data_IF_545953214961
#
_entry.id   IF_545953214961
#
_cell.length_a   1.000
_cell.length_b   1.000
_cell.length_c   1.000
_cell.angle_alpha   90.00
_cell.angle_beta   90.00
_cell.angle_gamma   90.00
#
_symmetry.space_group_name_H-M   'P 1'
#
loop_
_entity.id
_entity.type
_entity.pdbx_description
1 polymer ?
#
# COMPACT_ATOMS: atom_id res chain seq x y z
N UNK A 1 6.33 -24.91 16.58
CA UNK A 1 5.90 -25.55 17.89
C UNK A 1 4.77 -25.08 17.59
N UNK A 2 3.89 -26.44 16.56
CA UNK A 2 2.01 -26.50 16.20
C UNK A 2 1.08 -26.35 17.10
N UNK A 3 0.40 -25.53 17.22
CA UNK A 3 -0.42 -24.98 18.09
C UNK A 3 -1.43 -25.88 17.66
N UNK A 4 -1.72 -26.22 18.90
CA UNK A 4 -2.85 -27.35 19.11
C UNK A 4 -4.52 -26.94 18.88
N UNK A 5 -5.06 -26.96 17.90
CA UNK A 5 -6.08 -26.36 16.98
C UNK A 5 -7.38 -26.61 18.12
N UNK A 6 -8.22 -26.10 18.71
CA UNK A 6 -8.96 -25.74 19.77
C UNK A 6 -10.54 -25.86 19.34
N UNK A 7 -11.30 -27.00 19.38
CA UNK A 7 -12.45 -27.19 18.46
C UNK A 7 -13.99 -26.83 19.44
N UNK A 8 -15.00 -26.34 19.10
CA UNK A 8 -16.69 -25.80 19.79
C UNK A 8 -16.91 -27.30 19.21
N UNK A 9 -17.48 -28.05 20.61
CA UNK A 9 -18.58 -28.58 20.34
C UNK A 9 -20.13 -28.70 21.18
N UNK A 10 -20.98 -29.15 19.86
CA UNK A 10 -22.37 -28.76 20.74
C UNK A 10 -23.12 -29.79 21.60
N UNK A 11 -23.75 -29.81 22.34
CA UNK A 11 -24.53 -30.66 23.17
C UNK A 11 -25.06 -32.15 22.43
N UNK A 12 -24.44 -32.29 20.85
CA UNK A 12 -24.48 -33.21 20.77
C UNK A 12 -23.02 -34.09 20.50
N UNK A 13 -22.28 -33.57 21.20
CA UNK A 13 -20.49 -33.76 20.36
C UNK A 13 -20.46 -33.31 18.96
N UNK A 14 -20.72 -33.06 18.44
CA UNK A 14 -20.62 -32.73 16.59
C UNK A 14 -19.42 -31.15 17.00
N UNK A 15 -18.57 -31.15 16.26
CA UNK A 15 -17.49 -30.03 16.18
C UNK A 15 -17.98 -28.61 15.47
N UNK A 16 -18.83 -27.80 15.93
CA UNK A 16 -19.53 -26.48 15.39
C UNK A 16 -18.48 -25.55 15.26
N UNK A 17 -17.48 -25.61 15.32
CA UNK A 17 -16.28 -24.50 15.37
C UNK A 17 -15.19 -24.83 15.98
N UNK A 18 -14.05 -23.59 15.85
CA UNK A 18 -12.48 -23.92 15.79
C UNK A 18 -12.87 -22.29 16.81
N UNK A 19 -12.00 -23.08 17.77
CA UNK A 19 -11.37 -21.65 18.50
C UNK A 19 -9.88 -21.07 18.33
N UNK A 20 -9.98 -19.87 17.80
CA UNK A 20 -8.90 -19.17 17.31
C UNK A 20 -8.35 -17.65 18.65
N UNK A 21 -7.06 -17.69 18.68
CA UNK A 21 -6.84 -16.73 19.51
C UNK A 21 -7.16 -15.62 18.67
N UNK A 22 -6.90 -14.21 19.46
CA UNK A 22 -7.57 -13.07 18.93
C UNK A 22 -6.49 -12.55 17.75
N UNK A 23 -5.22 -12.69 17.89
CA UNK A 23 -4.35 -12.78 16.72
C UNK A 23 -4.11 -13.17 15.21
N UNK A 24 -4.65 -14.33 15.72
CA UNK A 24 -4.59 -15.56 14.34
C UNK A 24 -6.12 -15.40 13.95
N UNK A 25 -7.12 -15.06 14.26
CA UNK A 25 -8.32 -14.46 13.58
C UNK A 25 -7.93 -13.34 12.84
N UNK A 26 -7.42 -11.96 13.68
CA UNK A 26 -7.27 -10.87 12.97
C UNK A 26 -6.12 -11.21 11.48
N UNK A 27 -5.23 -11.82 11.60
CA UNK A 27 -4.48 -12.95 10.37
C UNK A 27 -5.54 -13.12 9.34
N UNK A 28 -6.13 -14.29 10.00
CA UNK A 28 -7.31 -14.86 8.96
C UNK A 28 -8.55 -14.06 8.35
N UNK A 29 -9.34 -13.16 9.14
CA UNK A 29 -9.85 -12.18 8.50
C UNK A 29 -9.02 -11.07 7.85
N UNK A 30 -8.23 -10.48 7.93
CA UNK A 30 -7.40 -9.53 7.01
C UNK A 30 -6.90 -9.95 5.60
N UNK A 31 -6.76 -11.55 5.74
CA UNK A 31 -7.11 -12.52 4.21
C UNK A 31 -8.12 -12.52 3.41
N UNK A 32 -9.22 -12.27 4.47
CA UNK A 32 -10.63 -12.94 3.88
C UNK A 32 -11.62 -11.68 2.92
N UNK A 33 -10.85 -10.30 4.02
CA UNK A 33 -11.00 -8.42 3.35
C UNK A 33 -10.27 -8.02 2.77
N UNK A 34 -9.18 -8.18 2.51
CA UNK A 34 -8.29 -7.74 1.79
C UNK A 34 -8.68 -7.07 0.70
N UNK A 35 -9.03 -6.03 1.16
CA UNK A 35 -8.75 -4.60 0.05
C UNK A 35 -7.45 -4.60 -0.79
N UNK A 36 -7.00 -4.96 -1.80
CA UNK A 36 -5.69 -5.28 -3.02
C UNK A 36 -5.09 -3.70 -2.33
N UNK A 37 -5.91 -2.38 -2.63
CA UNK A 37 -5.61 -1.32 -2.08
C UNK A 37 -4.32 -1.08 -0.98
N UNK A 38 -4.90 -1.51 0.11
CA UNK A 38 -4.67 -1.57 1.62
C UNK A 38 -2.97 -2.39 1.06
N UNK A 39 -1.72 -1.55 1.98
CA UNK A 39 -0.40 -2.27 2.11
C UNK A 39 -0.18 -2.69 3.39
N UNK A 40 0.20 -4.03 3.09
CA UNK A 40 0.07 -4.83 4.02
C UNK A 40 1.89 -4.84 4.36
N UNK A 41 2.12 -4.97 5.62
CA UNK A 41 3.72 -5.46 5.74
C UNK A 41 4.18 -4.25 6.00
N UNK A 42 3.78 -3.28 6.24
CA UNK A 42 4.52 -1.73 6.83
C UNK A 42 4.16 -0.96 8.07
N UNK A 43 5.43 -0.77 8.84
CA UNK A 43 4.57 0.24 9.91
C UNK A 43 4.38 1.01 9.97
N UNK A 44 3.46 2.07 10.63
CA UNK A 44 3.10 3.39 10.59
C UNK A 44 3.95 4.40 9.82
N UNK A 45 5.28 4.22 10.56
CA UNK A 45 6.14 5.10 9.82
C UNK A 45 6.37 5.11 8.56
N UNK A 46 6.65 3.97 8.37
CA UNK A 46 7.11 3.43 6.56
C UNK A 46 5.60 4.07 5.95
N UNK A 47 4.38 3.88 6.03
CA UNK A 47 3.36 4.07 5.63
C UNK A 47 3.30 5.94 5.41
N UNK A 48 3.56 6.01 6.24
CA UNK A 48 3.49 8.08 6.03
C UNK A 48 5.00 8.48 5.45
N UNK A 49 6.20 8.18 5.77
CA UNK A 49 7.57 8.31 4.84
C UNK A 49 7.36 7.94 3.25
N UNK A 50 6.24 6.81 2.79
CA UNK A 50 5.97 6.17 1.49
C UNK A 50 4.48 7.48 1.19
N UNK A 51 3.75 8.08 1.51
CA UNK A 51 2.76 9.06 2.14
C UNK A 51 2.76 10.16 1.25
N UNK A 52 4.27 10.57 2.11
CA UNK A 52 4.90 11.84 1.74
C UNK A 52 6.07 11.71 0.79
N UNK A 53 6.30 10.77 0.17
CA UNK A 53 7.38 10.79 -1.02
C UNK A 53 7.44 11.13 -1.94
N UNK A 54 8.23 12.06 -2.31
CA UNK A 54 8.40 12.56 -3.93
C UNK A 54 9.50 12.00 -4.89
N UNK A 55 9.74 11.85 -6.09
CA UNK A 55 10.87 12.24 -7.12
C UNK A 55 12.39 13.13 -6.23
N UNK A 56 13.33 12.18 -6.42
CA UNK A 56 14.67 12.62 -5.98
C UNK A 56 15.00 13.99 -6.64
N UNK A 57 15.34 15.63 -6.34
CA UNK A 57 15.43 16.66 -6.18
C UNK A 57 16.20 16.60 -7.32
N UNK A 58 17.07 15.26 -8.29
CA UNK A 58 17.69 15.45 -9.08
C UNK A 58 16.37 15.06 -10.25
N UNK A 59 15.71 14.50 -10.25
CA UNK A 59 14.89 13.59 -10.82
C UNK A 59 13.68 14.90 -11.45
N UNK A 60 13.23 15.59 -10.48
CA UNK A 60 12.34 16.99 -10.37
C UNK A 60 12.91 17.94 -11.24
N UNK A 61 14.56 18.22 -10.64
CA UNK A 61 15.11 19.28 -11.71
C UNK A 61 15.21 19.08 -12.83
N UNK A 62 15.22 17.69 -13.54
CA UNK A 62 15.69 17.14 -14.80
C UNK A 62 13.89 16.69 -15.44
N UNK A 63 13.22 16.78 -14.75
CA UNK A 63 11.92 16.65 -15.47
C UNK A 63 11.44 18.23 -15.96
N UNK A 64 11.50 19.25 -14.84
CA UNK A 64 11.15 20.43 -14.94
C UNK A 64 11.87 21.17 -16.56
N UNK A 65 13.30 20.56 -16.45
CA UNK A 65 14.32 21.22 -17.81
C UNK A 65 13.05 20.70 -19.13
N UNK A 66 12.92 19.50 -18.98
CA UNK A 66 12.03 18.28 -20.26
C UNK A 66 11.02 19.00 -20.33
N UNK A 67 10.13 19.61 -19.82
CA UNK A 67 8.73 19.89 -19.88
C UNK A 67 8.85 21.22 -20.13
N UNK A 68 9.77 21.77 -20.12
CA UNK A 68 10.12 23.39 -20.54
C UNK A 68 10.53 23.05 -22.35
N UNK A 69 11.37 22.42 -22.25
CA UNK A 69 11.53 22.06 -24.26
C UNK A 69 10.70 21.34 -24.57
N UNK A 70 9.71 20.48 -23.58
CA UNK A 70 8.76 19.85 -24.44
C UNK A 70 8.03 20.63 -25.11
N UNK A 71 7.95 21.77 -24.34
CA UNK A 71 7.00 23.88 -24.42
C UNK A 71 7.20 23.74 -26.19
N UNK A 72 8.71 23.75 -25.82
CA UNK A 72 9.34 24.73 -27.16
C UNK A 72 9.34 23.77 -28.02
N UNK A 73 8.96 22.41 -28.34
CA UNK A 73 9.01 21.54 -29.16
C UNK A 73 10.74 20.63 -29.13
N UNK A 74 11.41 21.63 -28.81
CA UNK A 74 12.85 20.88 -28.38
C UNK A 74 13.57 19.70 -28.33
N UNK A 75 12.98 18.62 -27.65
CA UNK A 75 13.45 17.70 -27.43
C UNK A 75 13.91 16.08 -28.30
N UNK A 76 14.98 16.18 -28.56
CA UNK A 76 15.14 14.78 -29.17
C UNK A 76 14.29 13.50 -28.62
N UNK A 77 14.53 12.78 -29.07
CA UNK A 77 13.80 11.24 -29.12
C UNK A 77 14.44 10.63 -28.03
N UNK A 78 15.43 10.93 -28.06
CA UNK A 78 16.21 10.33 -26.57
C UNK A 78 15.47 10.97 -25.29
N UNK A 79 15.19 12.24 -25.19
CA UNK A 79 15.15 13.04 -24.21
C UNK A 79 13.39 13.09 -23.60
N UNK A 80 12.85 12.44 -24.76
CA UNK A 80 11.64 12.57 -25.01
C UNK A 80 10.82 11.43 -24.50
N UNK A 81 11.65 10.23 -24.51
CA UNK A 81 11.58 8.88 -24.13
C UNK A 81 12.19 9.01 -22.24
N UNK A 82 13.05 10.07 -22.08
CA UNK A 82 13.23 10.31 -20.87
C UNK A 82 12.47 11.16 -19.96
N UNK A 83 11.95 11.76 -20.34
CA UNK A 83 10.67 12.08 -20.01
C UNK A 83 9.22 11.60 -20.09
N UNK A 84 8.93 10.96 -20.84
CA UNK A 84 7.63 9.66 -20.25
C UNK A 84 8.47 8.54 -19.12
N UNK A 85 9.52 8.46 -19.37
CA UNK A 85 10.15 7.59 -17.98
C UNK A 85 9.76 8.18 -16.77
N UNK A 86 10.06 9.80 -17.03
CA UNK A 86 9.70 10.22 -15.72
C UNK A 86 8.68 10.40 -15.06
N UNK A 87 7.82 10.72 -15.83
CA UNK A 87 6.13 10.58 -15.89
C UNK A 87 5.85 9.94 -15.48
N UNK A 88 6.07 9.04 -15.74
CA UNK A 88 5.36 7.25 -15.40
C UNK A 88 6.01 7.24 -14.05
N UNK A 89 7.15 7.59 -13.37
CA UNK A 89 7.61 7.42 -11.68
C UNK A 89 6.74 8.24 -11.48
N UNK A 90 6.08 9.43 -11.53
CA UNK A 90 5.72 10.21 -11.02
C UNK A 90 3.79 9.73 -11.08
N UNK A 91 3.26 9.44 -12.06
CA UNK A 91 2.20 8.42 -11.69
C UNK A 91 1.96 7.03 -10.83
N UNK A 92 3.41 6.77 -10.81
CA UNK A 92 3.54 5.25 -9.99
C UNK A 92 3.66 5.93 -8.64
N UNK A 93 4.19 6.83 -8.24
CA UNK A 93 4.09 7.57 -7.03
C UNK A 93 3.38 7.99 -6.54
N UNK A 94 2.43 8.80 -7.30
CA UNK A 94 1.16 9.36 -6.99
C UNK A 94 0.21 8.13 -6.69
N UNK A 95 -0.24 6.80 -7.24
CA UNK A 95 -0.69 5.85 -6.73
C UNK A 95 -0.37 4.98 -5.72
N UNK A 96 1.21 4.82 -5.13
CA UNK A 96 1.53 4.57 -3.72
C UNK A 96 1.38 5.18 -3.05
N UNK A 97 1.58 6.76 -3.39
CA UNK A 97 1.29 7.66 -2.27
C UNK A 97 -0.24 7.83 -1.54
N UNK A 98 -0.91 7.27 -2.52
CA UNK A 98 -3.00 7.45 -2.51
C UNK A 98 -3.25 6.35 -1.94
N UNK A 99 -2.47 5.21 -2.18
CA UNK A 99 -2.48 3.87 -1.01
C UNK A 99 -1.88 3.65 -0.29
N UNK A 100 -0.84 4.31 0.27
CA UNK A 100 -0.30 4.53 1.83
C UNK A 100 -1.49 5.23 2.83
N UNK A 101 -1.58 6.63 1.79
CA UNK A 101 -2.88 7.55 2.60
C UNK A 101 -3.76 6.75 3.12
N UNK A 102 -4.33 6.09 2.12
CA UNK A 102 -5.61 5.37 2.04
C UNK A 102 -5.70 3.99 3.51
N UNK A 103 -4.73 3.41 3.11
CA UNK A 103 -3.90 2.38 4.13
C UNK A 103 -4.17 2.88 5.72
N UNK A 104 -3.36 4.24 5.81
CA UNK A 104 -3.43 5.11 7.51
C UNK A 104 -4.71 4.92 7.58
N UNK A 105 -5.66 5.93 6.81
CA UNK A 105 -7.01 6.14 6.67
C UNK A 105 -7.55 5.02 7.59
N UNK A 106 -7.38 3.78 6.96
CA UNK A 106 -8.50 2.42 7.36
C UNK A 106 -7.59 1.82 8.81
N UNK A 107 -6.62 2.63 9.24
CA UNK A 107 -5.74 2.09 10.45
C UNK A 107 -5.94 2.67 11.75
N UNK A 108 -6.57 4.29 10.77
CA UNK A 108 -6.71 5.53 12.48
C UNK A 108 -8.48 4.91 12.45
N UNK A 109 -9.59 4.05 11.72
CA UNK A 109 -10.97 4.06 11.90
C UNK A 109 -11.00 2.74 12.60
N UNK A 110 -9.99 1.81 12.46
CA UNK A 110 -9.81 0.80 13.02
C UNK A 110 -9.43 1.05 14.44
N UNK A 111 -8.87 2.12 14.90
CA UNK A 111 -8.27 2.30 15.61
C UNK A 111 -9.63 3.05 17.03
N UNK A 112 -10.40 3.46 16.25
CA UNK A 112 -11.79 4.13 16.91
C UNK A 112 -12.45 3.28 17.32
N UNK A 113 -13.11 2.08 16.21
CA UNK A 113 -13.68 1.09 17.00
C UNK A 113 -13.39 0.08 17.61
N UNK A 114 -11.90 0.55 18.46
CA UNK A 114 -11.78 -0.69 19.46
C UNK A 114 -11.84 -0.26 21.05
#
# INVERSE_FOLDING_TARGET
>A
MSKSIQYIINEQGERVGVLLDLPTYRELTNLSTADAEILTGLSLDELQALAESTLSLKAQVQLDDLLVRNAENKLSADETATLDHLLAQVDQLNILKTRAKYTLKHFDKTSEVA
#
